data_IF_609782122537
#
_entry.id   IF_609782122537
#
_cell.length_a   1.000
_cell.length_b   1.000
_cell.length_c   1.000
_cell.angle_alpha   90.00
_cell.angle_beta   90.00
_cell.angle_gamma   90.00
#
_symmetry.space_group_name_H-M   'P 1'
#
loop_
_entity.id
_entity.type
_entity.pdbx_description
1 polymer ?
#
# COMPACT_ATOMS: atom_id res chain seq x y z
N UNK A 1 -22.11 2.50 8.99
CA UNK A 1 -21.33 3.33 8.05
C UNK A 1 -20.04 2.57 8.00
N UNK A 2 -19.53 1.81 7.11
CA UNK A 2 -18.41 0.94 6.68
C UNK A 2 -17.09 2.31 6.91
N UNK A 3 -16.26 1.65 8.30
CA UNK A 3 -15.16 2.43 7.56
C UNK A 3 -14.16 1.33 6.90
N UNK A 4 -14.15 1.05 5.56
CA UNK A 4 -13.05 0.55 4.58
C UNK A 4 -11.96 1.60 4.53
N UNK A 5 -10.52 0.56 4.58
CA UNK A 5 -9.32 1.38 3.61
C UNK A 5 -8.84 0.24 2.88
N UNK A 6 -8.66 1.31 1.65
CA UNK A 6 -8.08 0.57 0.41
C UNK A 6 -6.53 0.74 0.72
N UNK A 7 -6.13 -0.66 0.94
CA UNK A 7 -4.48 -0.83 0.68
C UNK A 7 -3.88 -0.97 -0.29
N UNK A 8 -4.71 -1.43 -1.74
CA UNK A 8 -3.44 -1.47 -2.85
C UNK A 8 -4.97 -0.94 -3.91
N UNK A 9 -4.34 -0.75 -5.01
CA UNK A 9 -4.97 -0.64 -6.05
C UNK A 9 -4.24 -1.55 -7.25
N UNK A 10 -4.61 -2.43 -7.97
CA UNK A 10 -4.09 -3.01 -9.04
C UNK A 10 -4.20 -2.39 -10.06
N UNK A 11 -3.50 -2.06 -11.08
CA UNK A 11 -2.95 -1.76 -11.47
C UNK A 11 -2.61 -2.28 -13.55
N UNK A 12 -2.62 -2.29 -14.16
CA UNK A 12 -2.44 -2.86 -15.74
C UNK A 12 -0.53 -3.32 -15.41
N UNK A 13 0.00 -2.24 -14.04
CA UNK A 13 1.68 -2.16 -13.51
C UNK A 13 1.45 -3.45 -12.42
N UNK A 14 0.46 -3.94 -12.18
CA UNK A 14 1.06 -4.35 -10.71
C UNK A 14 0.02 -3.82 -9.11
N UNK A 15 -0.36 -4.41 -8.53
CA UNK A 15 0.17 -3.73 -7.45
C UNK A 15 0.30 -1.96 -6.69
N UNK A 16 -0.56 -1.74 -6.07
CA UNK A 16 0.26 -0.22 -5.46
C UNK A 16 -0.27 0.30 -4.46
N UNK A 17 0.48 -0.36 -3.48
CA UNK A 17 0.01 0.75 -1.96
C UNK A 17 -0.66 1.58 -2.20
N UNK A 18 -1.61 2.24 -1.33
CA UNK A 18 -2.23 3.49 -1.29
C UNK A 18 -1.16 4.42 -0.56
N UNK A 19 -1.62 5.56 -0.50
CA UNK A 19 -1.15 6.45 0.85
C UNK A 19 -1.66 5.89 2.11
N UNK A 20 -2.54 5.72 2.40
CA UNK A 20 -3.60 4.58 3.35
C UNK A 20 -2.31 3.27 3.92
N UNK A 21 -1.98 2.68 3.03
CA UNK A 21 -1.22 1.52 3.53
C UNK A 21 0.11 1.81 3.84
N UNK A 22 0.38 2.82 3.09
CA UNK A 22 2.07 3.59 3.47
C UNK A 22 1.91 4.04 4.23
N UNK A 23 0.70 4.98 4.84
CA UNK A 23 0.63 5.51 6.40
C UNK A 23 0.84 4.18 7.23
N UNK A 24 0.02 2.97 7.28
CA UNK A 24 -0.12 2.10 8.13
C UNK A 24 1.29 1.12 7.91
N UNK A 25 1.80 1.28 7.12
CA UNK A 25 3.75 0.64 7.18
C UNK A 25 4.47 1.38 7.54
N UNK A 26 4.56 2.94 7.21
CA UNK A 26 5.73 3.63 7.75
C UNK A 26 5.22 4.54 9.07
N UNK A 27 3.79 4.85 9.18
CA UNK A 27 4.25 6.41 10.11
C UNK A 27 3.97 7.56 9.61
N UNK A 28 4.35 7.69 8.58
CA UNK A 28 4.45 8.81 7.74
C UNK A 28 2.92 9.54 7.61
N UNK A 29 2.14 10.75 7.85
CA UNK A 29 0.87 11.08 7.34
C UNK A 29 0.42 10.87 6.07
N UNK A 30 -0.93 10.73 5.74
CA UNK A 30 -1.30 10.64 4.68
C UNK A 30 -1.52 11.55 3.22
N UNK A 31 -1.42 12.84 4.08
CA UNK A 31 -1.21 14.20 3.54
C UNK A 31 0.12 14.19 2.95
N UNK A 32 1.53 13.92 3.67
CA UNK A 32 2.57 13.62 3.16
C UNK A 32 3.01 12.65 1.73
N UNK A 33 2.33 11.56 2.17
CA UNK A 33 2.48 10.56 1.15
C UNK A 33 0.94 10.83 0.04
N UNK A 34 0.56 11.53 -0.01
CA UNK A 34 -0.16 11.91 -0.93
C UNK A 34 0.41 13.11 -1.65
N UNK A 35 0.81 14.37 -0.92
CA UNK A 35 1.96 14.89 -1.83
C UNK A 35 2.94 14.66 -2.42
N UNK A 36 3.63 13.61 -2.03
CA UNK A 36 4.68 12.55 -2.55
C UNK A 36 4.69 11.71 -3.84
N UNK A 37 3.64 10.75 -3.79
CA UNK A 37 2.75 10.42 -5.06
C UNK A 37 2.72 11.14 -6.18
N UNK A 38 2.20 12.40 -5.84
CA UNK A 38 1.50 13.32 -7.02
C UNK A 38 3.35 13.81 -7.73
N UNK A 39 3.60 14.22 -6.48
CA UNK A 39 5.30 14.58 -7.28
C UNK A 39 6.10 13.24 -7.72
N UNK A 40 5.94 12.24 -7.72
CA UNK A 40 6.92 11.01 -8.06
C UNK A 40 5.91 10.02 -8.62
N UNK A 41 5.65 9.78 -9.66
CA UNK A 41 4.40 8.85 -10.66
C UNK A 41 5.77 8.20 -10.92
N UNK A 42 5.32 6.75 -10.43
CA UNK A 42 6.01 5.59 -10.51
C UNK A 42 6.53 5.05 -12.14
N UNK A 43 7.99 5.19 -11.69
CA UNK A 43 8.96 5.22 -13.17
C UNK A 43 9.03 4.01 -13.79
N UNK A 44 8.44 3.67 -14.86
CA UNK A 44 8.80 2.97 -16.00
C UNK A 44 10.05 3.12 -16.14
N UNK A 45 11.58 2.55 -16.40
CA UNK A 45 12.68 3.02 -16.82
C UNK A 45 12.73 3.30 -18.54
N UNK A 46 11.94 1.97 -19.43
CA UNK A 46 12.08 2.07 -20.83
C UNK A 46 11.07 1.27 -21.43
N UNK A 47 10.15 2.22 -21.81
CA UNK A 47 9.08 1.75 -22.84
C UNK A 47 8.59 0.64 -23.38
N UNK A 48 8.37 -0.26 -22.43
CA UNK A 48 7.34 -1.64 -22.92
C UNK A 48 8.06 -2.85 -22.18
N UNK A 49 7.34 -3.27 -20.77
CA UNK A 49 7.58 -4.25 -19.85
C UNK A 49 8.41 -5.39 -20.13
N UNK A 50 8.72 -5.85 -18.73
CA UNK A 50 7.62 -6.32 -17.71
C UNK A 50 8.22 -6.03 -15.98
N UNK A 51 7.28 -6.23 -15.25
CA UNK A 51 7.55 -6.96 -13.79
C UNK A 51 7.12 -5.98 -12.96
N UNK A 52 8.00 -4.52 -12.17
CA UNK A 52 7.78 -4.04 -11.46
C UNK A 52 7.87 -2.29 -11.84
N UNK A 53 6.89 -1.54 -11.36
CA UNK A 53 6.70 -0.09 -11.22
C UNK A 53 7.68 0.08 -9.65
N UNK A 54 8.91 0.69 -9.65
CA UNK A 54 9.00 0.88 -8.19
C UNK A 54 9.39 2.61 -7.84
N UNK A 55 8.96 3.35 -6.80
CA UNK A 55 9.47 4.48 -6.77
C UNK A 55 10.26 4.70 -5.67
N UNK A 56 11.61 5.10 -5.59
CA UNK A 56 12.65 4.71 -3.85
C UNK A 56 11.63 5.96 -2.89
N UNK A 57 11.44 5.36 -2.02
CA UNK A 57 10.81 6.15 -1.24
C UNK A 57 12.12 6.62 -0.32
N UNK A 58 11.76 7.99 0.10
CA UNK A 58 12.86 8.73 1.74
C UNK A 58 13.35 7.46 2.45
N UNK A 59 14.66 7.92 2.87
CA UNK A 59 15.64 6.45 3.74
C UNK A 59 14.70 6.73 5.31
N UNK A 60 14.46 7.94 5.37
CA UNK A 60 13.73 7.97 7.46
C UNK A 60 12.27 7.09 6.58
N UNK A 61 11.46 7.67 5.65
CA UNK A 61 10.36 6.05 6.19
C UNK A 61 10.36 5.32 6.03
N UNK A 62 11.57 4.92 5.34
CA UNK A 62 11.83 3.26 5.01
C UNK A 62 12.82 3.15 6.86
N UNK A 63 13.17 3.61 7.20
CA UNK A 63 13.71 3.72 8.71
C UNK A 63 12.27 3.81 9.72
N UNK A 64 11.32 4.31 9.26
CA UNK A 64 10.17 4.51 9.94
C UNK A 64 9.47 3.40 10.04
N UNK A 65 9.12 2.60 9.08
CA UNK A 65 8.60 1.47 8.54
C UNK A 65 9.17 0.10 9.47
N UNK A 66 10.53 0.37 9.68
CA UNK A 66 11.38 -0.67 10.22
C UNK A 66 10.97 -0.46 11.44
N UNK A 67 11.17 0.44 12.30
CA UNK A 67 10.66 0.75 13.94
C UNK A 67 9.09 0.28 13.84
N UNK A 68 8.35 0.50 13.38
CA UNK A 68 6.79 0.55 13.10
C UNK A 68 7.18 -1.16 12.95
N UNK A 69 7.59 -1.85 12.50
CA UNK A 69 7.43 -3.09 12.17
C UNK A 69 8.15 -4.20 13.44
N UNK A 70 8.48 -3.61 13.99
CA UNK A 70 9.92 -3.94 15.21
C UNK A 70 8.91 -3.96 16.28
N UNK A 71 7.98 -2.50 16.83
CA UNK A 71 7.04 -2.39 17.63
C UNK A 71 6.25 -3.00 17.52
N UNK A 72 5.64 -3.85 16.38
CA UNK A 72 4.26 -4.58 16.09
C UNK A 72 4.75 -5.74 16.38
N UNK A 73 5.93 -6.47 15.60
CA UNK A 73 6.41 -8.00 15.92
C UNK A 73 6.22 -7.95 17.39
N UNK A 74 6.62 -6.91 18.72
CA UNK A 74 6.63 -7.05 20.12
C UNK A 74 5.51 -7.24 20.48
N UNK A 75 4.62 -6.64 19.86
CA UNK A 75 2.94 -6.75 20.18
C UNK A 75 2.30 -8.26 19.72
N UNK A 76 2.56 -8.84 18.66
CA UNK A 76 1.67 -9.36 17.55
C UNK A 76 2.51 -10.78 17.80
N UNK A 77 3.80 -10.88 17.92
CA UNK A 77 4.81 -11.82 17.87
C UNK A 77 5.08 -12.21 16.09
N UNK A 78 5.25 -11.05 15.25
CA UNK A 78 4.62 -11.52 13.93
C UNK A 78 5.57 -10.34 13.09
N UNK A 79 6.31 -10.99 11.89
CA UNK A 79 6.98 -9.50 11.29
C UNK A 79 6.37 -9.41 9.94
N UNK A 80 4.60 -10.05 9.84
CA UNK A 80 4.18 -9.94 8.55
C UNK A 80 3.49 -8.76 8.24
N UNK A 81 3.43 -7.91 7.17
CA UNK A 81 3.46 -6.48 7.06
C UNK A 81 1.92 -6.54 6.66
N UNK A 82 1.24 -7.52 6.43
CA UNK A 82 -0.24 -7.53 6.50
C UNK A 82 -0.89 -7.47 7.70
N UNK A 83 -0.31 -8.33 8.72
CA UNK A 83 -0.62 -8.35 10.04
C UNK A 83 -0.39 -7.34 11.02
N UNK A 84 1.08 -6.83 10.35
CA UNK A 84 0.84 -5.42 10.87
C UNK A 84 0.02 -3.85 10.33
N UNK A 85 -0.30 -4.04 8.89
CA UNK A 85 -1.69 -3.11 8.66
C UNK A 85 -2.63 -3.16 9.77
N UNK A 86 -2.89 -4.90 9.32
CA UNK A 86 -4.13 -4.79 10.19
C UNK A 86 -4.48 -4.50 11.98
N UNK A 87 -3.30 -5.21 12.48
CA UNK A 87 -3.12 -3.94 13.82
C UNK A 87 -3.32 -2.98 13.96
N UNK A 88 -2.00 -2.59 13.39
CA UNK A 88 -2.64 -0.91 13.26
C UNK A 88 -3.73 -0.18 13.31
N UNK A 89 -4.60 -0.61 12.26
CA UNK A 89 -5.96 -0.45 11.59
C UNK A 89 -6.84 -0.44 12.63
N UNK A 90 -6.99 -1.81 13.33
CA UNK A 90 -7.60 -1.97 14.32
C UNK A 90 -7.21 -1.38 15.03
N UNK A 91 -6.04 -1.28 16.11
CA UNK A 91 -6.02 -0.71 17.41
C UNK A 91 -5.87 0.69 17.37
N UNK A 92 -5.00 1.47 16.29
CA UNK A 92 -5.18 2.79 16.31
C UNK A 92 -6.65 3.85 15.61
N UNK A 93 -7.33 3.15 14.96
CA UNK A 93 -7.85 3.91 13.90
C UNK A 93 -9.42 3.10 14.47
N UNK A 94 -9.27 1.89 14.86
CA UNK A 94 -11.01 1.27 15.44
C UNK A 94 -11.65 1.14 13.82
N UNK A 95 -10.52 0.88 12.62
CA UNK A 95 -11.31 0.09 10.97
C UNK A 95 -10.37 -1.07 10.55
N UNK A 96 -11.54 -1.94 9.95
CA UNK A 96 -11.06 -3.50 9.96
C UNK A 96 -10.38 -3.02 8.51
N UNK A 97 -9.06 -3.97 8.28
CA UNK A 97 -8.54 -3.63 6.77
C UNK A 97 -9.51 -4.78 5.94
N UNK A 98 -10.13 -4.87 4.80
CA UNK A 98 -11.07 -5.35 4.23
C UNK A 98 -9.53 -5.62 3.07
N UNK A 99 -9.75 -6.22 2.35
CA UNK A 99 -8.63 -6.45 0.94
C UNK A 99 -9.77 -7.25 -0.29
N UNK A 100 -9.96 -6.11 -0.52
CA UNK A 100 -11.24 -6.46 -1.62
C UNK A 100 -10.20 -6.79 -3.01
N UNK A 101 -10.37 -7.88 -3.52
CA UNK A 101 -9.99 -8.15 -4.84
C UNK A 101 -10.56 -7.72 -6.03
N UNK A 102 -10.01 -6.57 -6.66
CA UNK A 102 -10.77 -5.62 -7.53
C UNK A 102 -10.93 -6.79 -9.41
N UNK A 103 -10.34 -7.47 -9.79
CA UNK A 103 -10.43 -8.62 -10.30
C UNK A 103 -11.98 -8.72 -11.13
N UNK A 104 -12.79 -8.48 -10.61
CA UNK A 104 -14.11 -8.00 -10.92
C UNK A 104 -15.16 -6.50 -11.46
N UNK A 105 -14.12 -5.92 -11.66
CA UNK A 105 -14.70 -4.19 -12.23
C UNK A 105 -13.81 -4.16 -13.09
N UNK A 106 -12.25 -4.78 -13.61
CA UNK A 106 -12.20 -4.73 -15.44
C UNK A 106 -13.23 -5.20 -15.98
N UNK A 107 -13.94 -4.61 -17.22
CA UNK A 107 -14.80 -5.21 -17.70
C UNK A 107 -13.30 -6.29 -18.62
N UNK A 108 -13.59 -7.93 -18.87
CA UNK A 108 -12.93 -8.76 -19.27
C UNK A 108 -13.10 -7.94 -20.53
N UNK A 109 -11.49 -7.94 -20.85
CA UNK A 109 -11.44 -7.63 -22.58
C UNK A 109 -11.82 -8.55 -23.58
N UNK A 110 -12.97 -7.72 -24.02
CA UNK A 110 -13.83 -8.23 -25.40
C UNK A 110 -13.05 -9.08 -26.54
N UNK A 111 -12.91 -10.41 -26.29
CA UNK A 111 -12.44 -10.71 -28.02
C UNK A 111 -13.07 -10.39 -28.80
N UNK A 112 -12.83 -9.17 -29.28
CA UNK A 112 -13.17 -9.11 -30.78
C UNK A 112 -12.69 -9.28 -31.72
N UNK A 113 -13.31 -10.81 -32.14
CA UNK A 113 -12.85 -12.07 -33.35
C UNK A 113 -13.18 -11.25 -34.75
#
# INVERSE_FOLDING_TARGET
MERRILLARITDRGPLFTPWAMHLLTGVSVEELTAWFEGHPLAHPDTGLPDRCWTEIPQEWGQAGRRRAAEIAAATGTYDALTAMRYVAGHRYGVELVMEDRALWMPKPEVVG
#
